data_IF_333927682931
#
_entry.id   IF_333927682931
#
_cell.length_a   1.000
_cell.length_b   1.000
_cell.length_c   1.000
_cell.angle_alpha   90.00
_cell.angle_beta   90.00
_cell.angle_gamma   90.00
#
_symmetry.space_group_name_H-M   'P 1'
#
loop_
_entity.id
_entity.type
_entity.pdbx_description
1 polymer ?
#
# COMPACT_ATOMS: atom_id res chain seq x y z
N UNK A 1 18.79 -5.39 4.05
CA UNK A 1 18.13 -5.40 5.17
C UNK A 1 19.11 -6.01 6.09
N UNK A 2 20.38 -5.24 6.50
CA UNK A 2 21.40 -5.97 7.22
C UNK A 2 20.88 -6.53 9.09
N UNK A 3 19.61 -5.90 9.38
CA UNK A 3 19.17 -6.17 10.18
C UNK A 3 18.95 -7.74 10.30
N UNK A 4 18.50 -8.09 9.04
CA UNK A 4 17.89 -9.48 9.19
C UNK A 4 19.38 -10.52 9.54
N UNK A 5 20.65 -9.88 8.65
CA UNK A 5 22.03 -10.98 9.76
C UNK A 5 21.95 -10.57 10.75
N UNK A 6 21.93 -9.53 11.98
CA UNK A 6 22.20 -8.74 12.83
C UNK A 6 20.78 -10.39 13.55
N UNK A 7 19.59 -10.32 12.82
CA UNK A 7 18.41 -11.16 14.16
C UNK A 7 19.26 -12.70 13.92
N UNK A 8 19.52 -13.22 12.96
CA UNK A 8 20.14 -14.84 12.63
C UNK A 8 21.08 -14.73 13.66
N UNK A 9 22.24 -13.86 13.79
CA UNK A 9 23.42 -14.07 14.25
C UNK A 9 22.51 -14.39 16.00
N UNK A 10 22.22 -12.95 16.44
CA UNK A 10 21.20 -13.15 17.59
C UNK A 10 20.77 -14.23 18.02
N UNK A 11 20.09 -15.18 16.92
CA UNK A 11 19.27 -16.59 17.45
C UNK A 11 20.07 -17.52 17.90
N UNK A 12 21.71 -17.20 17.17
CA UNK A 12 23.12 -18.46 17.16
C UNK A 12 23.82 -18.15 18.37
N UNK A 13 24.07 -16.75 18.98
CA UNK A 13 24.56 -16.12 19.92
C UNK A 13 23.96 -15.99 21.24
N UNK A 14 21.98 -16.01 21.32
CA UNK A 14 21.85 -15.90 22.62
C UNK A 14 20.52 -17.65 22.36
N UNK A 15 20.92 -18.86 22.97
CA UNK A 15 19.91 -19.54 22.53
C UNK A 15 18.99 -19.57 23.49
N UNK A 16 19.26 -19.18 24.91
CA UNK A 16 18.73 -19.18 26.19
C UNK A 16 17.69 -17.91 26.48
N UNK A 17 17.39 -17.08 25.56
CA UNK A 17 16.41 -16.09 25.91
C UNK A 17 15.21 -16.21 26.38
N UNK A 18 13.94 -15.99 27.07
CA UNK A 18 12.71 -16.54 26.84
C UNK A 18 12.27 -15.34 25.80
N UNK A 19 12.17 -13.90 25.67
CA UNK A 19 11.75 -13.73 24.23
C UNK A 19 13.36 -13.69 23.52
N UNK A 20 13.09 -14.45 22.48
CA UNK A 20 14.11 -14.00 20.88
C UNK A 20 13.70 -12.43 20.27
N UNK A 21 13.29 -11.74 20.95
CA UNK A 21 13.00 -9.94 20.53
C UNK A 21 13.95 -9.86 21.31
N UNK A 22 14.24 -10.01 21.98
CA UNK A 22 15.46 -9.51 23.43
C UNK A 22 17.21 -9.36 22.99
N UNK A 23 16.96 -10.76 21.81
CA UNK A 23 18.45 -11.00 21.10
C UNK A 23 19.05 -10.00 20.23
N UNK A 24 18.06 -8.99 20.15
CA UNK A 24 18.80 -7.90 18.98
C UNK A 24 19.61 -7.21 20.04
N UNK A 25 18.94 -6.45 21.36
CA UNK A 25 19.22 -5.68 21.93
C UNK A 25 20.29 -6.12 22.92
N UNK A 26 20.74 -7.11 23.22
CA UNK A 26 21.66 -7.91 23.59
C UNK A 26 23.35 -8.01 22.59
N UNK A 27 22.39 -8.22 21.29
CA UNK A 27 23.62 -8.45 20.38
C UNK A 27 24.55 -6.95 20.73
N UNK A 28 23.14 -5.56 20.83
CA UNK A 28 24.09 -4.06 20.77
C UNK A 28 24.61 -4.16 21.90
N UNK A 29 24.15 -4.45 23.12
CA UNK A 29 24.92 -4.28 24.41
C UNK A 29 26.64 -5.23 24.18
N UNK A 30 25.82 -5.99 24.14
CA UNK A 30 27.39 -7.16 23.97
C UNK A 30 28.94 -7.04 23.14
N UNK A 31 28.61 -6.64 22.01
CA UNK A 31 29.04 -6.75 20.87
C UNK A 31 29.71 -5.17 20.58
N UNK A 32 28.67 -4.05 20.57
CA UNK A 32 29.34 -2.94 20.14
C UNK A 32 30.09 -1.88 21.85
N UNK A 33 31.16 -1.32 21.27
CA UNK A 33 31.72 -0.10 22.38
C UNK A 33 30.43 0.74 22.75
N UNK A 34 30.90 1.11 24.23
CA UNK A 34 29.85 2.55 24.28
C UNK A 34 29.31 3.49 23.55
N UNK A 35 30.57 4.07 23.25
CA UNK A 35 30.12 5.16 21.73
C UNK A 35 29.25 4.68 20.69
N UNK A 36 29.24 3.97 20.18
CA UNK A 36 28.69 2.84 19.06
C UNK A 36 27.21 2.82 19.94
N UNK A 37 26.97 2.13 21.21
CA UNK A 37 25.85 1.50 21.45
C UNK A 37 24.88 2.69 21.50
N UNK A 38 25.54 4.25 22.26
CA UNK A 38 24.87 5.24 22.33
C UNK A 38 24.55 5.61 20.53
N UNK A 39 25.17 5.54 20.10
CA UNK A 39 24.81 6.49 18.47
C UNK A 39 23.59 5.55 18.30
N UNK A 40 23.51 4.09 18.22
CA UNK A 40 22.58 3.62 17.67
C UNK A 40 21.45 3.38 18.34
N UNK A 41 21.46 3.96 19.68
CA UNK A 41 20.15 4.10 20.57
C UNK A 41 19.26 5.62 20.32
N UNK A 42 20.46 6.20 20.09
CA UNK A 42 19.80 7.74 19.32
C UNK A 42 19.73 7.18 17.90
N UNK A 43 19.32 6.63 17.17
CA UNK A 43 19.15 6.68 15.97
C UNK A 43 17.86 5.75 16.00
N UNK A 44 17.78 4.85 17.11
CA UNK A 44 16.43 3.84 17.17
C UNK A 44 15.15 4.49 17.62
N UNK A 45 15.79 5.79 18.69
CA UNK A 45 14.94 6.63 19.36
C UNK A 45 14.51 8.03 18.08
N UNK A 46 15.26 8.25 17.01
CA UNK A 46 15.13 9.41 15.84
C UNK A 46 14.77 8.54 14.85
N UNK A 47 14.68 7.44 14.59
CA UNK A 47 13.96 6.89 13.85
C UNK A 47 12.36 6.62 14.02
N UNK A 48 12.18 5.65 15.26
CA UNK A 48 10.65 5.75 16.03
C UNK A 48 9.94 7.28 16.00
N UNK A 49 10.45 8.76 16.23
CA UNK A 49 10.15 9.47 15.93
C UNK A 49 9.88 9.96 14.97
N UNK A 50 10.39 9.22 13.74
CA UNK A 50 10.44 9.78 12.61
C UNK A 50 9.22 9.21 12.00
N UNK A 51 8.65 7.72 12.74
CA UNK A 51 7.44 7.20 12.24
C UNK A 51 6.32 8.01 12.76
N UNK A 52 6.05 8.01 13.79
CA UNK A 52 5.44 8.69 14.98
C UNK A 52 4.88 9.89 14.54
N UNK A 53 5.76 10.48 13.85
CA UNK A 53 5.09 12.32 13.96
C UNK A 53 4.63 11.82 12.29
N UNK A 54 5.21 11.25 11.34
CA UNK A 54 4.65 11.07 10.16
C UNK A 54 3.51 10.54 9.92
N UNK A 55 2.79 9.56 11.35
CA UNK A 55 1.81 8.93 11.00
C UNK A 55 0.53 9.91 11.80
N UNK A 56 1.13 10.32 13.21
CA UNK A 56 0.10 11.55 13.84
C UNK A 56 0.03 13.11 12.48
N UNK A 57 0.92 12.89 11.69
CA UNK A 57 1.00 14.41 10.94
C UNK A 57 0.10 13.92 9.69
N UNK A 58 -0.14 12.67 9.12
CA UNK A 58 -1.01 12.54 8.39
C UNK A 58 -2.47 12.21 8.62
N UNK A 59 -2.71 11.09 10.37
CA UNK A 59 -4.05 11.33 10.74
C UNK A 59 -4.55 12.73 11.07
N UNK A 60 -3.63 13.60 11.63
CA UNK A 60 -4.02 15.05 11.75
C UNK A 60 -4.83 15.62 10.06
N UNK A 61 -3.72 15.73 9.53
CA UNK A 61 -4.50 16.04 8.35
C UNK A 61 -5.44 15.28 7.28
N UNK A 62 -5.58 13.90 7.52
CA UNK A 62 -6.79 13.82 6.58
C UNK A 62 -7.83 14.51 7.61
N UNK A 63 -8.21 14.34 8.90
CA UNK A 63 -9.12 14.99 10.16
C UNK A 63 -9.66 16.25 9.60
N UNK A 64 -8.35 17.26 9.83
CA UNK A 64 -8.04 18.89 9.11
C UNK A 64 -8.66 19.04 7.61
N UNK A 65 -8.37 18.24 6.65
CA UNK A 65 -8.51 18.81 5.24
C UNK A 65 -10.22 17.86 4.85
N UNK A 66 -10.17 16.51 5.01
CA UNK A 66 -11.29 15.96 4.81
C UNK A 66 -12.52 15.64 5.73
N UNK A 67 -12.47 16.45 6.94
CA UNK A 67 -13.47 16.64 8.38
C UNK A 67 -13.33 18.11 8.65
N UNK A 68 -12.87 18.80 9.03
CA UNK A 68 -12.84 19.61 9.87
C UNK A 68 -13.28 21.09 8.48
N UNK A 69 -12.08 21.14 7.24
CA UNK A 69 -12.45 21.78 6.52
C UNK A 69 -14.02 21.68 5.54
N UNK A 70 -13.68 20.41 5.69
CA UNK A 70 -15.17 20.13 4.49
C UNK A 70 -16.49 20.33 5.26
N UNK A 71 -16.68 19.56 6.37
CA UNK A 71 -17.59 20.06 6.76
C UNK A 71 -18.39 20.94 8.07
N UNK A 72 -17.04 20.54 8.74
CA UNK A 72 -16.86 21.49 10.11
C UNK A 72 -17.07 22.99 9.78
N UNK A 73 -15.97 23.39 9.36
CA UNK A 73 -15.65 24.87 9.18
C UNK A 73 -15.36 25.23 7.43
N UNK A 74 -15.98 25.18 6.49
CA UNK A 74 -15.42 25.57 5.38
C UNK A 74 -14.74 26.95 4.85
N UNK A 75 -14.83 27.83 5.55
CA UNK A 75 -14.33 29.16 5.71
C UNK A 75 -12.67 29.25 6.56
N UNK A 76 -12.35 27.86 7.09
CA UNK A 76 -11.40 28.24 8.00
C UNK A 76 -10.46 29.09 7.30
N UNK A 77 -9.68 30.10 7.77
CA UNK A 77 -8.37 30.40 7.57
C UNK A 77 -7.41 29.42 7.67
N UNK A 78 -6.18 29.58 7.22
CA UNK A 78 -4.66 28.65 7.01
C UNK A 78 -3.88 28.85 8.83
N UNK A 79 -4.68 29.44 9.63
CA UNK A 79 -3.86 29.88 11.05
C UNK A 79 -4.60 28.97 11.60
N UNK A 80 -6.15 28.75 11.50
CA UNK A 80 -7.23 28.06 12.17
C UNK A 80 -6.59 26.89 11.49
N UNK A 81 -6.73 26.34 10.46
CA UNK A 81 -6.19 24.89 9.87
C UNK A 81 -5.55 24.31 10.75
N UNK A 82 -4.29 25.57 10.70
CA UNK A 82 -3.15 24.90 11.76
C UNK A 82 -2.96 24.50 12.63
N UNK A 83 -3.96 25.62 13.47
CA UNK A 83 -4.19 25.36 15.20
C UNK A 83 -5.45 23.75 15.07
N UNK A 84 -6.49 23.44 14.55
CA UNK A 84 -7.33 22.52 14.12
C UNK A 84 -6.08 21.04 14.55
N UNK A 85 -4.95 21.07 13.52
CA UNK A 85 -4.13 20.17 13.03
C UNK A 85 -4.02 20.02 14.22
N UNK A 86 -3.11 20.63 15.28
CA UNK A 86 -2.31 20.41 16.22
C UNK A 86 -3.12 19.85 17.46
N UNK A 87 -4.11 19.87 17.45
CA UNK A 87 -5.04 20.25 17.94
C UNK A 87 -5.57 18.42 18.03
N UNK A 88 -5.71 17.82 16.61
CA UNK A 88 -5.87 16.82 16.06
C UNK A 88 -4.88 15.77 16.32
N UNK A 89 -3.85 16.30 16.14
CA UNK A 89 -2.15 15.55 16.96
C UNK A 89 -2.22 14.97 18.17
N UNK A 90 -2.66 16.01 19.03
CA UNK A 90 -2.93 15.90 20.55
C UNK A 90 -4.18 14.58 20.43
N UNK A 91 -5.10 14.52 20.02
CA UNK A 91 -6.05 13.93 20.31
C UNK A 91 -5.60 12.15 19.76
N UNK A 92 -5.66 12.49 18.26
CA UNK A 92 -4.81 11.15 18.32
C UNK A 92 -3.87 10.72 18.79
N UNK A 93 -2.84 11.25 19.34
CA UNK A 93 -1.75 10.66 20.34
C UNK A 93 -2.50 10.46 21.79
N UNK A 94 -3.48 10.96 22.25
CA UNK A 94 -4.37 10.73 23.74
C UNK A 94 -4.85 9.15 22.96
N UNK A 95 -5.52 9.28 21.82
CA UNK A 95 -6.26 7.98 21.42
C UNK A 95 -5.64 6.70 21.33
N UNK A 96 -4.35 6.89 20.35
CA UNK A 96 -3.45 5.68 20.33
C UNK A 96 -2.45 5.57 21.35
N UNK A 97 -2.61 6.26 22.63
CA UNK A 97 -1.76 5.54 24.10
C UNK A 97 -3.02 4.82 24.27
N UNK A 98 -4.04 5.46 24.24
CA UNK A 98 -5.52 4.86 25.16
C UNK A 98 -5.82 3.09 24.67
N UNK A 99 -5.00 3.02 23.20
CA UNK A 99 -5.54 1.56 22.27
C UNK A 99 -4.26 1.04 23.02
N UNK A 100 -3.17 1.19 22.91
CA UNK A 100 -1.85 0.83 23.07
C UNK A 100 -2.10 0.11 24.70
N UNK A 101 -2.37 0.93 25.83
CA UNK A 101 -2.53 0.39 26.89
C UNK A 101 -3.45 -0.94 27.06
N UNK A 102 -4.51 -1.04 25.85
CA UNK A 102 -5.43 -1.93 26.05
C UNK A 102 -4.64 -3.63 25.03
N UNK A 103 -3.44 -3.06 24.57
CA UNK A 103 -2.76 -4.29 23.41
C UNK A 103 -1.74 -4.86 24.04
N UNK A 104 -1.97 -6.27 23.87
CA UNK A 104 -1.13 -7.39 24.56
C UNK A 104 0.04 -7.72 23.56
N UNK A 105 -0.41 -7.94 22.24
CA UNK A 105 1.00 -7.59 20.97
C UNK A 105 0.81 -7.09 19.96
N UNK A 106 1.87 -6.33 19.94
CA UNK A 106 2.09 -5.50 18.70
C UNK A 106 2.16 -6.37 17.28
N UNK A 107 1.83 -7.75 17.12
CA UNK A 107 1.97 -8.47 15.92
C UNK A 107 0.62 -9.02 15.90
N UNK A 108 -0.32 -9.12 16.94
CA UNK A 108 -2.15 -8.98 16.74
C UNK A 108 -2.49 -7.89 16.41
N UNK A 109 -2.20 -6.73 16.35
CA UNK A 109 -2.06 -5.10 15.97
C UNK A 109 -2.28 -5.47 14.66
N UNK A 110 -0.93 -5.75 14.10
CA UNK A 110 -0.34 -5.98 12.22
C UNK A 110 -1.33 -7.04 11.97
N UNK A 111 -1.50 -8.22 12.52
CA UNK A 111 -2.51 -9.30 11.81
C UNK A 111 -4.08 -8.55 11.48
N UNK A 112 -4.55 -8.00 12.86
CA UNK A 112 -5.87 -7.01 12.53
C UNK A 112 -5.78 -6.12 11.17
N UNK A 113 -4.41 -5.50 11.28
CA UNK A 113 -4.20 -4.36 10.27
C UNK A 113 -4.37 -4.96 8.88
N UNK A 114 -3.79 -5.64 9.03
CA UNK A 114 -3.77 -7.01 7.60
C UNK A 114 -4.72 -7.42 7.02
N UNK A 115 -5.72 -8.32 8.14
CA UNK A 115 -7.07 -8.30 8.00
C UNK A 115 -8.05 -7.34 7.21
N UNK A 116 -8.34 -6.12 7.99
CA UNK A 116 -9.20 -5.25 7.28
C UNK A 116 -8.44 -5.05 5.92
N UNK A 117 -7.40 -4.74 6.13
CA UNK A 117 -6.75 -4.22 4.30
C UNK A 117 -6.66 -5.26 3.60
N UNK A 118 -6.90 -6.32 3.80
CA UNK A 118 -6.67 -7.36 2.47
C UNK A 118 -7.95 -7.05 1.78
N UNK A 119 -9.30 -7.30 2.28
CA UNK A 119 -10.42 -6.93 1.77
C UNK A 119 -10.27 -5.63 0.48
N UNK A 120 -9.33 -4.88 1.03
CA UNK A 120 -9.93 -3.47 0.49
C UNK A 120 -8.26 -3.24 -1.07
N UNK A 121 -7.35 -4.14 -0.63
CA UNK A 121 -6.64 -3.85 -1.81
C UNK A 121 -7.08 -4.31 -3.55
N UNK A 122 -7.87 -5.33 -3.81
CA UNK A 122 -8.27 -5.42 -4.85
C UNK A 122 -8.74 -4.26 -5.54
N UNK A 123 -9.96 -3.96 -4.58
CA UNK A 123 -10.74 -2.86 -5.33
C UNK A 123 -10.10 -1.26 -5.83
N UNK A 124 -9.05 -1.12 -4.59
CA UNK A 124 -8.13 -0.02 -4.74
C UNK A 124 -7.19 -0.17 -6.14
N UNK A 125 -6.62 -1.51 -6.01
CA UNK A 125 -5.52 -1.50 -7.67
C UNK A 125 -6.82 -1.53 -8.99
N UNK A 126 -7.91 -2.13 -8.96
CA UNK A 126 -8.66 -2.52 -10.49
C UNK A 126 -9.46 -0.70 -10.77
N UNK A 127 -9.36 0.16 -9.62
CA UNK A 127 -10.03 1.09 -10.30
C UNK A 127 -9.23 1.98 -11.59
N UNK A 128 -8.13 1.52 -11.22
CA UNK A 128 -7.37 2.30 -12.23
C UNK A 128 -7.71 1.68 -13.79
N UNK A 129 -8.02 0.51 -13.82
CA UNK A 129 -7.85 -0.13 -15.07
C UNK A 129 -9.61 -0.29 -15.39
N UNK A 130 -10.83 -0.25 -14.38
CA UNK A 130 -12.08 -0.63 -14.67
C UNK A 130 -12.72 0.78 -14.37
N UNK A 131 -13.61 2.02 -15.34
CA UNK A 131 -14.46 2.75 -15.00
C UNK A 131 -15.24 2.64 -14.37
N UNK A 132 -15.73 1.25 -14.30
CA UNK A 132 -17.19 1.28 -13.31
C UNK A 132 -16.88 1.06 -11.80
N UNK A 133 -15.93 1.20 -11.64
CA UNK A 133 -15.31 0.72 -9.90
C UNK A 133 -16.12 2.59 -9.41
N UNK A 134 -16.43 2.62 -8.53
CA UNK A 134 -16.90 4.04 -8.51
C UNK A 134 -17.29 3.99 -6.58
N UNK A 135 -17.44 5.14 -6.00
CA UNK A 135 -17.64 5.48 -4.13
C UNK A 135 -18.12 4.41 -3.60
N UNK A 136 -18.85 4.16 -4.24
CA UNK A 136 -20.12 2.86 -3.37
C UNK A 136 -19.19 1.96 -3.62
N UNK A 137 -18.45 0.97 -4.20
CA UNK A 137 -17.68 -0.09 -4.64
C UNK A 137 -16.56 0.20 -3.62
N UNK A 138 -16.03 1.14 -3.51
CA UNK A 138 -14.93 1.69 -2.88
C UNK A 138 -15.11 1.33 -0.83
N UNK A 139 -16.19 1.88 -0.61
CA UNK A 139 -16.84 1.74 0.90
C UNK A 139 -17.32 0.60 1.29
N UNK A 140 -18.16 -0.10 -0.21
CA UNK A 140 -18.68 -1.04 0.34
C UNK A 140 -17.57 -2.24 0.54
N UNK A 141 -16.44 -1.87 -0.03
CA UNK A 141 -15.24 -2.91 0.04
C UNK A 141 -13.82 -2.61 1.41
N UNK A 142 -14.38 -1.49 1.79
CA UNK A 142 -13.53 -1.49 3.18
C UNK A 142 -14.61 -1.51 4.42
N UNK A 143 -15.87 -1.57 4.28
CA UNK A 143 -17.18 -1.88 5.51
C UNK A 143 -17.14 -3.31 5.25
N UNK A 144 -17.38 -3.96 4.03
CA UNK A 144 -17.53 -5.61 4.26
C UNK A 144 -15.90 -6.19 5.05
N UNK A 145 -15.03 -5.65 4.45
CA UNK A 145 -13.83 -6.21 5.10
C UNK A 145 -13.53 -5.73 6.34
N UNK A 146 -13.89 -4.45 7.13
CA UNK A 146 -13.87 -4.28 8.37
C UNK A 146 -14.78 -5.36 9.09
N UNK A 147 -15.82 -5.01 8.81
CA UNK A 147 -16.85 -6.22 9.29
C UNK A 147 -17.02 -7.90 9.33
N UNK A 148 -16.37 -8.54 8.09
CA UNK A 148 -16.32 -9.80 8.43
C UNK A 148 -14.68 -10.00 8.75
N UNK A 149 -13.80 -9.12 8.70
CA UNK A 149 -12.62 -9.49 9.74
C UNK A 149 -13.17 -9.27 11.37
N UNK A 150 -13.94 -8.54 11.41
CA UNK A 150 -14.52 -8.29 12.87
C UNK A 150 -15.36 -9.71 13.50
N UNK A 151 -16.06 -10.02 12.32
CA UNK A 151 -17.07 -11.31 12.92
C UNK A 151 -16.31 -12.33 12.70
N UNK A 152 -15.09 -12.56 11.85
CA UNK A 152 -14.51 -13.75 11.98
C UNK A 152 -13.70 -13.95 13.11
N UNK A 153 -13.20 -13.01 13.59
CA UNK A 153 -12.41 -12.97 14.71
C UNK A 153 -13.00 -13.16 16.41
N UNK A 154 -13.86 -11.93 16.35
CA UNK A 154 -14.39 -12.42 17.36
C UNK A 154 -15.97 -12.92 17.39
N UNK A 155 -16.68 -12.88 16.29
CA UNK A 155 -18.29 -13.34 16.27
C UNK A 155 -18.09 -15.29 15.92
N UNK A 156 -16.91 -15.79 15.06
CA UNK A 156 -17.11 -17.03 14.85
C UNK A 156 -16.01 -17.47 15.76
N UNK A 157 -15.02 -16.56 16.88
CA UNK A 157 -14.04 -17.20 17.38
C UNK A 157 -12.82 -17.75 16.88
N UNK A 158 -12.57 -17.10 16.01
CA UNK A 158 -11.63 -17.75 14.93
C UNK A 158 -9.80 -16.91 15.43
N UNK A 159 -9.37 -18.05 15.78
CA UNK A 159 -7.88 -17.62 16.64
C UNK A 159 -6.69 -17.40 15.22
N UNK A 160 -6.59 -15.96 15.69
CA UNK A 160 -5.41 -15.28 14.97
C UNK A 160 -4.34 -16.05 15.21
N UNK A 161 -3.90 -16.33 16.07
CA UNK A 161 -2.90 -17.04 16.69
C UNK A 161 -2.39 -18.25 15.93
N UNK A 162 -3.19 -18.77 15.43
CA UNK A 162 -3.29 -20.05 14.58
C UNK A 162 -2.98 -19.89 12.64
N UNK A 163 -2.11 -19.89 12.51
CA UNK A 163 -1.99 -19.79 11.47
C UNK A 163 -2.67 -20.28 10.29
N UNK A 164 -3.20 -21.57 10.47
CA UNK A 164 -4.41 -22.19 9.65
C UNK A 164 -5.35 -21.50 9.54
N UNK A 165 -5.68 -20.89 10.63
CA UNK A 165 -7.17 -19.96 11.09
C UNK A 165 -6.74 -18.62 10.52
N UNK A 166 -5.94 -18.21 10.93
CA UNK A 166 -5.04 -17.08 10.14
C UNK A 166 -5.24 -16.62 8.59
N UNK A 167 -4.75 -17.91 8.16
CA UNK A 167 -5.28 -17.81 6.76
C UNK A 167 -6.58 -18.15 6.23
N UNK A 168 -7.51 -18.70 6.71
CA UNK A 168 -8.84 -18.87 6.84
C UNK A 168 -9.85 -17.37 7.06
N UNK A 169 -9.44 -16.46 8.12
CA UNK A 169 -9.86 -14.85 8.25
C UNK A 169 -9.35 -14.23 6.74
N UNK A 170 -8.17 -14.30 6.50
CA UNK A 170 -7.74 -13.35 5.34
C UNK A 170 -8.46 -14.26 3.96
N UNK A 171 -8.29 -15.12 3.78
CA UNK A 171 -9.47 -15.72 2.57
C UNK A 171 -10.74 -15.42 2.45
N UNK A 172 -11.27 -15.88 3.82
CA UNK A 172 -12.86 -15.23 3.72
C UNK A 172 -13.23 -13.88 3.67
N UNK A 173 -12.25 -12.85 4.29
CA UNK A 173 -12.29 -11.32 4.53
C UNK A 173 -12.60 -11.18 2.85
N UNK A 174 -11.11 -11.54 2.10
CA UNK A 174 -11.10 -11.20 0.92
C UNK A 174 -12.40 -11.54 0.04
N UNK A 175 -12.88 -13.21 0.07
CA UNK A 175 -14.10 -13.34 -0.94
C UNK A 175 -15.29 -12.50 -0.80
N UNK A 176 -15.32 -12.45 0.66
CA UNK A 176 -16.86 -11.96 0.90
C UNK A 176 -16.91 -10.49 0.90
N UNK A 177 -15.62 -9.56 1.17
CA UNK A 177 -15.53 -8.53 0.79
C UNK A 177 -15.43 -8.06 -1.26
N UNK A 178 -15.29 -8.97 -2.11
CA UNK A 178 -14.57 -9.16 -3.13
C UNK A 178 -16.23 -9.17 -3.96
N UNK A 179 -16.69 -10.12 -3.45
CA UNK A 179 -17.99 -10.70 -4.02
C UNK A 179 -19.29 -9.30 -3.27
N UNK A 180 -19.13 -8.83 -2.19
CA UNK A 180 -20.02 -7.99 -2.32
C UNK A 180 -19.57 -6.46 -2.73
N UNK A 181 -18.39 -6.31 -3.07
CA UNK A 181 -18.10 -4.94 -3.88
C UNK A 181 -18.37 -4.99 -5.40
N UNK A 182 -18.18 -6.12 -5.73
CA UNK A 182 -18.19 -6.13 -7.28
C UNK A 182 -19.86 -6.17 -7.79
N UNK A 183 -20.92 -7.25 -6.77
CA UNK A 183 -21.89 -6.94 -6.73
C UNK A 183 -22.72 -5.38 -6.67
N UNK A 184 -21.85 -4.63 -6.10
CA UNK A 184 -22.44 -3.11 -5.45
C UNK A 184 -21.89 -2.21 -6.79
N UNK A 185 -20.48 -2.95 -7.44
CA UNK A 185 -20.22 -1.89 -8.95
C UNK A 185 -21.33 -2.33 -9.78
N UNK A 186 -22.03 -3.59 -9.65
CA UNK A 186 -23.00 -3.88 -10.86
C UNK A 186 -24.50 -3.51 -10.63
N UNK A 187 -24.76 -3.30 -9.06
CA UNK A 187 -25.85 -3.33 -8.87
C UNK A 187 -26.05 -1.32 -8.80
N UNK A 188 -25.13 -0.17 -8.66
CA UNK A 188 -25.02 0.84 -8.55
C UNK A 188 -24.49 1.51 -10.47
N UNK A 189 -25.19 2.69 -10.31
CA UNK A 189 -24.71 3.34 -11.58
C UNK A 189 -23.44 3.87 -11.51
N UNK A 190 -22.85 3.94 -12.89
CA UNK A 190 -21.38 4.14 -12.65
C UNK A 190 -21.34 5.86 -12.86
N UNK A 191 -20.28 6.46 -12.32
CA UNK A 191 -19.98 7.77 -11.99
C UNK A 191 -20.18 8.46 -13.40
N UNK A 192 -20.52 9.81 -13.05
CA UNK A 192 -21.07 10.69 -13.88
C UNK A 192 -20.28 10.78 -15.66
N UNK A 193 -20.24 10.81 -16.64
CA UNK A 193 -19.67 10.84 -17.68
C UNK A 193 -18.94 11.70 -17.75
N UNK A 194 -18.90 12.90 -17.10
CA UNK A 194 -18.51 14.36 -17.53
C UNK A 194 -17.39 14.15 -16.38
N UNK A 195 -17.13 13.39 -14.74
CA UNK A 195 -16.11 12.92 -13.72
C UNK A 195 -15.26 12.35 -14.54
N UNK A 196 -15.59 11.07 -15.14
CA UNK A 196 -14.65 10.10 -16.23
C UNK A 196 -14.25 10.57 -17.12
N UNK A 197 -14.68 11.59 -18.04
CA UNK A 197 -14.14 12.09 -19.21
C UNK A 197 -12.55 12.99 -18.60
N UNK A 198 -13.43 14.03 -17.61
CA UNK A 198 -12.07 14.85 -16.92
C UNK A 198 -11.18 14.21 -16.18
N UNK A 199 -11.36 12.85 -15.65
CA UNK A 199 -9.98 11.99 -15.19
C UNK A 199 -9.22 11.24 -16.35
N UNK A 200 -10.31 11.03 -17.16
CA UNK A 200 -9.48 10.34 -18.71
C UNK A 200 -8.28 11.37 -19.19
N UNK A 201 -9.09 12.97 -19.13
CA UNK A 201 -8.18 13.58 -19.64
C UNK A 201 -6.74 14.61 -19.07
N UNK A 202 -7.10 14.31 -17.44
CA UNK A 202 -5.56 14.22 -16.87
C UNK A 202 -4.96 12.98 -16.77
N UNK A 203 -5.35 11.93 -16.69
CA UNK A 203 -4.49 10.33 -16.06
C UNK A 203 -4.10 9.61 -17.25
N UNK A 204 -5.10 9.98 -18.51
CA UNK A 204 -4.82 8.70 -19.86
C UNK A 204 -4.97 7.17 -19.35
N UNK A 205 -6.00 7.14 -18.37
CA UNK A 205 -5.47 5.64 -17.90
C UNK A 205 -5.51 4.54 -19.14
N UNK A 206 -4.44 4.13 -19.34
CA UNK A 206 -4.75 3.01 -20.24
C UNK A 206 -5.52 2.01 -20.27
N UNK A 207 -5.77 1.05 -21.44
CA UNK A 207 -6.11 -0.57 -21.25
C UNK A 207 -7.71 -0.20 -21.52
N UNK A 208 -8.82 -2.06 -21.70
CA UNK A 208 -9.65 -2.26 -21.98
C UNK A 208 -10.77 -1.74 -21.38
N UNK A 209 -10.93 -1.34 -19.79
CA UNK A 209 -11.44 -0.56 -19.28
C UNK A 209 -11.75 0.68 -19.68
N UNK A 210 -10.91 1.14 -20.04
CA UNK A 210 -11.54 3.05 -20.59
C UNK A 210 -11.64 2.95 -21.86
N UNK A 211 -11.55 2.02 -22.49
CA UNK A 211 -11.71 2.06 -24.07
C UNK A 211 -13.12 2.98 -24.74
N UNK A 212 -14.36 2.56 -24.21
CA UNK A 212 -15.49 3.04 -24.37
C UNK A 212 -15.75 4.66 -24.02
N UNK A 213 -14.47 5.35 -22.84
CA UNK A 213 -14.28 6.80 -22.80
C UNK A 213 -13.24 7.16 -24.07
N UNK A 214 -12.15 6.69 -23.99
CA UNK A 214 -11.22 6.90 -25.02
C UNK A 214 -11.62 7.52 -26.26
N UNK A 215 -12.75 6.12 -26.89
CA UNK A 215 -12.94 6.06 -28.27
C UNK A 215 -14.38 7.65 -28.19
N UNK A 216 -14.81 7.69 -27.06
CA UNK A 216 -16.11 8.99 -27.20
C UNK A 216 -15.35 10.50 -27.14
N UNK A 217 -14.31 10.66 -26.43
CA UNK A 217 -13.22 11.56 -26.40
C UNK A 217 -12.01 11.61 -27.19
N UNK A 218 -11.93 10.54 -28.44
CA UNK A 218 -11.56 11.02 -29.69
C UNK A 218 -10.28 10.39 -29.72
N UNK A 219 -10.17 9.99 -28.64
CA UNK A 219 -8.21 9.65 -28.04
C UNK A 219 -8.26 8.28 -29.53
N UNK A 220 -9.69 7.28 -29.21
CA UNK A 220 -9.55 5.83 -29.98
C UNK A 220 -8.94 4.72 -28.97
N UNK A 221 -8.41 3.66 -29.73
CA UNK A 221 -7.76 2.38 -28.39
C UNK A 221 -6.50 2.80 -27.94
N UNK A 222 -6.63 3.84 -27.03
CA UNK A 222 -4.89 3.95 -26.23
C UNK A 222 -4.96 2.30 -25.29
N UNK A 223 -3.64 1.85 -25.76
CA UNK A 223 -3.11 0.84 -25.08
C UNK A 223 -2.60 0.79 -23.78
N UNK A 224 -2.59 0.51 -22.63
CA UNK A 224 -1.18 0.45 -22.11
C UNK A 224 0.03 0.56 -22.41
N UNK A 225 0.66 1.57 -22.10
CA UNK A 225 1.98 1.58 -22.66
C UNK A 225 2.45 0.41 -22.46
N UNK A 226 3.49 -0.20 -23.40
CA UNK A 226 4.48 -1.60 -23.14
C UNK A 226 3.45 -2.89 -22.98
N UNK A 227 1.58 -2.89 -23.55
CA UNK A 227 0.80 -3.97 -23.30
C UNK A 227 1.08 -5.43 -22.87
N UNK A 228 0.95 -6.15 -23.55
CA UNK A 228 1.30 -7.50 -22.48
C UNK A 228 2.27 -7.51 -22.29
N UNK A 229 3.79 -7.17 -22.78
CA UNK A 229 5.18 -7.23 -22.53
C UNK A 229 5.06 -6.91 -20.63
N UNK A 230 4.32 -5.44 -20.75
CA UNK A 230 4.56 -4.97 -18.97
C UNK A 230 3.90 -6.32 -18.22
N UNK A 231 2.92 -7.14 -18.88
CA UNK A 231 2.32 -7.54 -17.75
C UNK A 231 3.09 -9.00 -17.45
N UNK A 232 4.17 -9.28 -18.55
CA UNK A 232 5.03 -10.72 -18.66
C UNK A 232 6.49 -10.19 -17.40
N UNK A 233 6.86 -8.69 -17.35
CA UNK A 233 7.84 -8.60 -16.47
C UNK A 233 6.82 -8.01 -15.16
N UNK A 234 5.86 -7.74 -15.11
CA UNK A 234 5.13 -7.67 -13.73
C UNK A 234 5.68 -9.23 -12.78
N UNK A 235 4.76 -10.07 -13.99
CA UNK A 235 4.58 -11.43 -13.14
C UNK A 235 6.27 -11.73 -13.35
N UNK A 236 7.32 -11.52 -13.83
CA UNK A 236 8.67 -11.55 -13.63
C UNK A 236 9.16 -11.02 -12.92
N UNK A 237 8.70 -9.88 -12.30
CA UNK A 237 9.18 -9.37 -11.08
C UNK A 237 9.07 -9.85 -9.78
N UNK A 238 7.26 -10.33 -9.53
CA UNK A 238 6.88 -11.04 -8.27
C UNK A 238 8.15 -12.59 -8.42
N UNK A 239 7.47 -12.99 -9.47
CA UNK A 239 8.86 -14.54 -9.33
C UNK A 239 10.52 -14.14 -9.15
N UNK A 240 10.67 -13.09 -9.65
CA UNK A 240 12.47 -12.52 -9.41
C UNK A 240 12.95 -12.46 -7.90
N UNK A 241 11.13 -11.70 -7.15
CA UNK A 241 11.61 -11.35 -5.65
C UNK A 241 11.34 -12.40 -4.75
N UNK A 242 10.36 -13.36 -5.20
CA UNK A 242 10.24 -14.67 -4.55
C UNK A 242 11.08 -15.45 -4.69
N UNK A 243 11.83 -15.73 -5.64
CA UNK A 243 12.74 -16.39 -6.23
C UNK A 243 14.52 -15.89 -5.59
N UNK A 244 14.19 -14.80 -5.36
CA UNK A 244 15.19 -14.57 -4.65
C UNK A 244 15.13 -14.52 -3.51
N UNK A 245 14.09 -14.71 -2.61
CA UNK A 245 13.91 -14.68 -1.39
C UNK A 245 14.43 -15.62 -0.82
N UNK A 246 13.44 -16.85 -1.61
CA UNK A 246 13.68 -18.49 -1.05
C UNK A 246 14.90 -19.08 -1.64
N UNK A 247 16.01 -18.43 -2.88
CA UNK A 247 17.26 -19.12 -2.77
C UNK A 247 18.09 -18.58 -1.78
N UNK A 248 17.56 -17.36 -0.83
CA UNK A 248 18.85 -16.79 -0.23
C UNK A 248 18.38 -18.21 1.00
N UNK A 249 17.22 -17.71 1.38
CA UNK A 249 16.75 -18.85 2.44
C UNK A 249 17.38 -20.51 2.50
N UNK A 250 17.07 -20.93 1.23
CA UNK A 250 17.30 -22.28 1.27
C UNK A 250 18.82 -22.62 1.57
N UNK A 251 19.49 -21.26 0.89
CA UNK A 251 21.27 -21.49 1.06
C UNK A 251 21.59 -21.21 2.53
N UNK A 252 21.32 -20.55 3.27
CA UNK A 252 21.55 -20.01 4.76
C UNK A 252 20.71 -21.63 5.55
N UNK A 253 19.55 -21.74 5.59
CA UNK A 253 18.51 -22.74 6.54
C UNK A 253 18.23 -24.16 5.63
N UNK A 254 18.56 -24.18 4.46
CA UNK A 254 18.09 -25.58 3.86
C UNK A 254 19.09 -26.30 3.05
N UNK A 255 18.45 -26.94 2.05
CA UNK A 255 19.34 -27.53 1.33
C UNK A 255 19.45 -27.01 -0.08
N UNK A 256 21.10 -27.36 -0.21
CA UNK A 256 21.46 -26.15 -1.68
C UNK A 256 20.73 -26.10 -2.64
N UNK A 257 20.51 -27.92 -3.32
CA UNK A 257 20.40 -27.41 -4.32
C UNK A 257 18.64 -26.67 -4.78
N UNK A 258 18.00 -26.50 -3.72
CA UNK A 258 16.51 -25.76 -3.79
C UNK A 258 17.24 -24.57 -4.08
N UNK A 259 18.07 -23.94 -2.92
CA UNK A 259 18.45 -22.55 -3.93
C UNK A 259 19.04 -22.35 -5.07
N UNK A 260 19.94 -23.77 -5.30
CA UNK A 260 20.23 -23.32 -6.62
C UNK A 260 19.01 -23.56 -7.85
N UNK A 261 18.19 -24.00 -7.55
CA UNK A 261 16.95 -23.80 -8.56
C UNK A 261 16.35 -22.67 -8.56
N UNK A 262 15.52 -22.22 -7.27
CA UNK A 262 15.34 -20.87 -7.10
C UNK A 262 16.15 -19.66 -7.34
N UNK A 263 17.51 -19.80 -7.49
CA UNK A 263 18.26 -18.72 -7.81
C UNK A 263 18.25 -18.76 -9.42
N UNK A 264 18.33 -19.84 -10.20
CA UNK A 264 18.28 -20.13 -11.62
C UNK A 264 17.23 -19.01 -12.09
N UNK A 265 15.62 -19.82 -11.36
CA UNK A 265 14.66 -19.36 -11.51
C UNK A 265 14.46 -17.55 -11.29
N UNK A 266 15.08 -16.86 -10.64
CA UNK A 266 15.07 -15.14 -10.27
C UNK A 266 16.41 -14.58 -11.19
N UNK A 267 17.28 -15.76 -11.70
CA UNK A 267 18.45 -14.97 -13.16
C UNK A 267 17.26 -15.60 -13.88
N UNK A 268 16.58 -16.22 -14.37
CA UNK A 268 16.15 -16.25 -15.83
C UNK A 268 14.92 -15.43 -16.17
N UNK A 269 13.88 -14.81 -14.70
CA UNK A 269 13.13 -13.93 -14.38
C UNK A 269 13.79 -12.23 -14.73
N UNK A 270 15.08 -12.25 -14.12
CA UNK A 270 15.71 -10.97 -14.37
C UNK A 270 16.70 -11.04 -15.62
N UNK A 271 16.55 -11.60 -16.20
CA UNK A 271 17.18 -12.12 -17.63
C UNK A 271 16.11 -11.55 -18.56
N UNK A 272 14.92 -11.69 -18.36
CA UNK A 272 13.82 -11.94 -19.10
C UNK A 272 12.91 -10.04 -18.96
N UNK A 273 13.16 -9.67 -17.37
CA UNK A 273 12.91 -8.22 -17.62
C UNK A 273 13.65 -7.78 -18.03
N UNK A 274 15.42 -7.54 -18.09
CA UNK A 274 16.42 -6.92 -18.66
C UNK A 274 16.03 -6.97 -20.37
N UNK A 275 15.67 -8.04 -20.78
CA UNK A 275 15.72 -8.18 -21.86
C UNK A 275 14.65 -7.53 -22.73
N UNK A 276 13.62 -7.41 -22.02
CA UNK A 276 11.96 -6.61 -22.44
C UNK A 276 12.20 -5.37 -22.12
N UNK A 277 12.82 -4.68 -21.11
CA UNK A 277 13.11 -3.76 -21.16
C UNK A 277 13.55 -3.00 -22.51
N UNK A 278 14.84 -3.84 -22.67
CA UNK A 278 15.78 -3.10 -24.20
C UNK A 278 14.98 -3.01 -25.35
N UNK A 279 13.19 -3.89 -25.03
CA UNK A 279 12.89 -4.20 -26.41
C UNK A 279 11.59 -2.92 -26.20
N UNK A 280 11.77 -1.97 -25.44
CA UNK A 280 10.43 -0.95 -25.17
C UNK A 280 10.57 -0.27 -26.60
N UNK A 281 9.95 0.29 -27.44
CA UNK A 281 9.94 1.25 -28.44
C UNK A 281 10.06 2.61 -27.99
N UNK A 282 11.47 3.29 -27.88
CA UNK A 282 11.31 4.53 -27.56
C UNK A 282 10.44 6.04 -27.98
N UNK A 283 9.26 5.43 -28.60
CA UNK A 283 8.25 6.65 -29.43
C UNK A 283 6.68 6.03 -28.79
N UNK A 284 6.48 6.81 -27.51
CA UNK A 284 4.80 7.50 -27.73
C UNK A 284 4.69 8.20 -26.89
N UNK A 285 5.36 9.02 -26.27
CA UNK A 285 5.20 10.08 -25.11
C UNK A 285 4.41 11.11 -25.64
N UNK A 286 4.44 11.64 -27.00
CA UNK A 286 3.86 12.52 -27.54
C UNK A 286 2.69 12.54 -28.87
N UNK A 287 1.60 12.40 -28.38
CA UNK A 287 0.74 12.46 -29.25
C UNK A 287 -0.19 13.51 -28.29
N UNK A 288 0.28 15.09 -29.13
CA UNK A 288 -0.68 15.71 -28.76
C UNK A 288 -2.32 15.62 -28.75
N UNK A 289 -2.97 15.20 -27.33
CA UNK A 289 -4.06 15.32 -27.62
C UNK A 289 -5.34 16.08 -28.79
N UNK A 290 -6.55 15.88 -28.65
CA UNK A 290 -6.71 16.41 -30.49
C UNK A 290 -6.83 18.09 -29.54
N UNK A 291 -6.96 19.25 -30.46
CA UNK A 291 -6.92 20.59 -29.70
C UNK A 291 -8.56 20.54 -29.57
N UNK A 292 -8.83 20.88 -28.49
CA UNK A 292 -10.11 21.50 -27.69
C UNK A 292 -10.50 22.54 -28.10
N UNK A 293 -10.91 22.55 -29.14
CA UNK A 293 -11.44 24.11 -29.76
C UNK A 293 -12.14 24.73 -28.71
N UNK A 294 -11.53 26.17 -28.52
CA UNK A 294 -12.11 26.73 -27.30
C UNK A 294 -13.80 26.65 -27.12
N UNK A 295 -14.10 26.55 -26.03
CA UNK A 295 -15.48 26.98 -25.09
C UNK A 295 -15.24 27.06 -23.66
N UNK A 296 -15.83 28.16 -23.29
CA UNK A 296 -15.71 28.25 -21.58
C UNK A 296 -14.30 28.88 -21.10
N UNK A 297 -13.66 29.66 -20.90
CA UNK A 297 -12.82 30.01 -19.79
C UNK A 297 -13.07 29.95 -18.46
N UNK A 298 -12.42 29.39 -18.05
CA UNK A 298 -12.49 29.44 -16.03
C UNK A 298 -11.74 30.21 -15.95
N UNK A 299 -11.67 31.54 -14.94
CA UNK A 299 -10.48 32.22 -14.84
C UNK A 299 -10.08 31.44 -13.89
N UNK A 300 -9.93 30.41 -13.10
CA UNK A 300 -9.24 29.80 -11.97
C UNK A 300 -8.06 29.41 -11.35
N UNK A 301 -7.41 28.55 -12.80
CA UNK A 301 -6.28 27.98 -12.62
C UNK A 301 -4.88 28.54 -13.32
N UNK A 302 -4.69 29.76 -12.49
CA UNK A 302 -3.53 29.94 -12.54
C UNK A 302 -2.27 28.92 -12.32
N UNK A 303 -1.20 28.98 -12.79
CA UNK A 303 -0.17 27.98 -13.10
C UNK A 303 0.78 27.56 -11.72
N UNK A 304 0.30 27.10 -10.93
CA UNK A 304 1.47 26.64 -9.94
C UNK A 304 2.55 25.79 -10.19
N UNK A 305 3.69 26.04 -11.19
CA UNK A 305 4.55 25.43 -11.61
C UNK A 305 5.54 25.24 -10.00
N UNK A 306 5.88 23.81 -9.31
CA UNK A 306 6.77 23.53 -8.21
C UNK A 306 8.25 23.69 -8.71
N UNK A 307 8.79 24.92 -8.86
CA UNK A 307 10.43 24.78 -9.05
C UNK A 307 10.77 24.10 -7.93
N UNK A 308 11.93 23.21 -8.46
CA UNK A 308 13.13 22.43 -7.39
C UNK A 308 14.37 23.26 -7.59
#
# INVERSE_FOLDING_TARGET
>A
WPWILVALVSVVLYTDVEDPKHGYILAIMDLLPAGLTGLLLAGFAAAYMSTISTQLNWGASYLVNDVYRRFVRPGASERELVGAARISTILLMGASLGVTAGMTTIEGAWRFLLAVGAGTGLVLILRWYWWRINAWSEITAMTVSLLASLYLWFGAGLDPDDPTQWAWIMMATVAVSTAAWLAVTFLTSPEREATLDRFYQRVRPGGRGWRATARRLGYGDEGIDGGTLNWTNWVAGVVAVYASLFATGRFILGPAREGVFFALLAVAAFWWIARSLKNLPEDRVQAPGPAIDGAGGDPGLSKATPQV
#
